data_IF_235611068041
#
_entry.id   IF_235611068041
#
_cell.length_a   1.000
_cell.length_b   1.000
_cell.length_c   1.000
_cell.angle_alpha   90.00
_cell.angle_beta   90.00
_cell.angle_gamma   90.00
#
_symmetry.space_group_name_H-M   'P 1'
#
loop_
_entity.id
_entity.type
_entity.pdbx_description
1 polymer ?
#
# COMPACT_ATOMS: atom_id res chain seq x y z
N UNK A 1 18.26 -1.02 -1.16
CA UNK A 1 16.96 -1.15 -0.69
C UNK A 1 16.33 0.68 -0.79
N UNK A 2 15.50 0.67 -1.05
CA UNK A 2 14.51 1.54 -1.67
C UNK A 2 13.99 2.28 -0.36
N UNK A 3 13.65 3.86 -0.81
CA UNK A 3 13.21 4.78 -0.04
C UNK A 3 11.79 4.48 0.52
N UNK A 4 11.19 3.56 -0.58
CA UNK A 4 9.67 3.11 -0.23
C UNK A 4 9.51 1.72 0.65
N UNK A 5 10.85 0.75 0.86
CA UNK A 5 10.54 -0.13 1.80
C UNK A 5 10.98 0.34 2.78
N UNK A 6 11.17 1.29 3.24
CA UNK A 6 11.39 2.03 4.64
C UNK A 6 10.52 2.59 5.16
N UNK A 7 9.68 3.38 4.73
CA UNK A 7 8.19 3.70 4.55
C UNK A 7 7.43 2.51 4.75
N UNK A 8 7.32 1.58 3.92
CA UNK A 8 6.23 0.53 4.05
C UNK A 8 6.75 -0.28 5.02
N UNK A 9 7.77 -0.48 5.87
CA UNK A 9 8.00 -1.01 7.26
C UNK A 9 7.66 -0.13 7.91
N UNK A 10 8.06 1.38 8.13
CA UNK A 10 7.14 2.48 9.50
C UNK A 10 5.74 2.05 9.48
N UNK A 11 4.82 1.90 8.06
CA UNK A 11 3.30 1.53 7.88
C UNK A 11 2.76 0.60 8.40
N UNK A 12 4.00 -0.56 8.39
CA UNK A 12 3.37 -2.01 8.32
C UNK A 12 3.67 -2.25 10.20
N UNK A 13 4.81 -0.96 10.47
CA UNK A 13 4.94 -0.98 11.92
C UNK A 13 3.78 0.14 13.28
N UNK A 14 2.61 0.55 12.14
CA UNK A 14 1.63 1.27 12.82
C UNK A 14 1.63 3.29 12.58
N UNK A 15 3.29 2.97 11.41
CA UNK A 15 3.18 4.69 11.69
C UNK A 15 2.89 5.30 10.51
N UNK A 16 1.95 6.75 10.72
CA UNK A 16 2.01 7.21 9.18
C UNK A 16 2.63 7.90 8.86
N UNK A 17 3.41 7.52 7.58
CA UNK A 17 4.17 8.49 6.72
C UNK A 17 3.87 9.26 5.67
N UNK A 18 4.98 10.03 5.86
CA UNK A 18 4.59 11.08 4.47
C UNK A 18 5.74 11.24 4.16
N UNK A 19 5.87 10.85 2.94
CA UNK A 19 7.07 11.15 1.33
C UNK A 19 6.87 11.46 0.64
N UNK A 20 7.62 12.58 -0.34
CA UNK A 20 7.67 13.04 -1.35
C UNK A 20 8.48 12.33 -2.55
N UNK A 21 7.42 11.35 -2.89
CA UNK A 21 8.38 10.03 -4.00
C UNK A 21 9.15 10.92 -5.13
N UNK A 22 10.10 10.64 -5.53
CA UNK A 22 11.16 11.59 -6.67
C UNK A 22 11.34 10.36 -7.64
N UNK A 23 10.54 10.27 -8.92
CA UNK A 23 10.38 9.57 -9.89
C UNK A 23 9.92 9.93 -10.68
N UNK A 24 9.72 9.61 -12.25
CA UNK A 24 8.71 10.04 -13.12
C UNK A 24 7.52 8.97 -13.15
N UNK A 25 7.86 7.52 -12.54
CA UNK A 25 7.09 5.81 -12.58
C UNK A 25 5.40 6.27 -12.46
N UNK A 26 5.48 7.48 -11.75
CA UNK A 26 3.62 7.62 -11.67
C UNK A 26 3.20 8.66 -11.93
N UNK A 27 3.57 9.38 -13.06
CA UNK A 27 2.84 10.37 -13.54
C UNK A 27 2.11 9.77 -14.73
N UNK A 28 0.54 10.39 -14.65
CA UNK A 28 0.44 11.79 -13.89
C UNK A 28 0.00 11.54 -12.26
N UNK A 29 -0.58 10.70 -11.58
CA UNK A 29 -1.09 10.83 -10.56
C UNK A 29 -0.33 10.90 -9.47
N UNK A 30 0.72 10.91 -9.30
CA UNK A 30 2.19 11.15 -8.42
C UNK A 30 3.08 11.65 -9.55
N UNK A 31 3.69 13.20 -9.51
CA UNK A 31 4.03 13.86 -9.66
C UNK A 31 5.52 13.96 -8.95
N UNK A 32 6.40 13.98 -9.29
CA UNK A 32 7.90 14.21 -8.81
C UNK A 32 7.76 15.52 -7.74
N UNK A 33 8.19 14.52 -6.22
CA UNK A 33 8.13 16.12 -5.36
C UNK A 33 6.49 16.03 -4.95
N UNK A 34 5.85 15.35 -5.44
CA UNK A 34 4.21 15.37 -4.30
C UNK A 34 3.69 14.87 -3.28
N UNK A 35 2.86 15.23 -2.25
CA UNK A 35 3.04 15.23 -0.72
C UNK A 35 2.05 13.91 -0.92
N UNK A 36 2.45 12.89 -0.50
CA UNK A 36 1.91 11.69 -0.38
C UNK A 36 1.95 11.48 1.04
N UNK A 37 0.61 11.06 1.62
CA UNK A 37 0.11 10.46 2.92
C UNK A 37 -0.11 9.72 3.36
N UNK A 38 0.42 8.13 3.62
CA UNK A 38 0.54 6.90 4.05
C UNK A 38 0.05 6.64 5.00
N UNK A 39 -0.73 5.70 5.41
CA UNK A 39 -1.10 5.38 6.82
C UNK A 39 -1.47 3.99 6.93
N UNK A 40 -1.06 2.63 7.98
CA UNK A 40 -1.59 1.35 7.83
C UNK A 40 -2.84 1.02 7.59
N UNK A 41 -3.05 0.65 6.27
CA UNK A 41 -4.50 -0.03 5.53
C UNK A 41 -5.11 -0.79 6.66
N UNK A 42 -6.35 -0.61 6.41
CA UNK A 42 -6.49 -1.98 6.99
C UNK A 42 -7.57 -3.20 6.10
N UNK A 43 -6.75 -4.05 5.71
CA UNK A 43 -7.54 -4.78 4.12
C UNK A 43 -8.58 -5.40 4.41
N UNK A 44 -9.19 -5.69 5.15
CA UNK A 44 -10.45 -5.74 5.82
C UNK A 44 -11.36 -4.67 4.96
N UNK A 45 -11.26 -3.68 5.01
CA UNK A 45 -11.86 -2.24 4.80
C UNK A 45 -11.52 -1.47 3.52
N UNK A 46 -10.48 -2.27 2.95
CA UNK A 46 -10.55 -2.16 1.36
C UNK A 46 -11.73 -1.92 0.12
N UNK A 47 -11.67 -0.91 -0.97
CA UNK A 47 -12.45 -0.74 -1.87
C UNK A 47 -12.13 -0.82 -3.13
N UNK A 48 -13.08 -0.80 -4.11
CA UNK A 48 -12.60 -0.11 -5.30
C UNK A 48 -12.13 1.22 -5.17
N UNK A 49 -11.08 2.13 -5.92
CA UNK A 49 -11.14 3.55 -5.81
C UNK A 49 -10.14 3.72 -4.83
N UNK A 50 -9.40 2.86 -3.87
CA UNK A 50 -8.27 3.35 -2.91
C UNK A 50 -7.26 3.12 -3.52
N UNK A 51 -6.51 3.74 -3.01
CA UNK A 51 -5.18 3.94 -3.72
C UNK A 51 -4.08 3.50 -2.42
N UNK A 52 -3.63 2.19 -2.48
CA UNK A 52 -2.98 1.49 -1.58
C UNK A 52 -1.52 1.06 -1.58
N UNK A 53 -0.71 1.03 -0.81
CA UNK A 53 0.92 0.92 -0.88
C UNK A 53 1.03 -0.43 -0.86
N UNK A 54 2.01 -1.02 -1.53
CA UNK A 54 1.65 -2.84 -1.78
C UNK A 54 2.92 -3.01 -2.60
N UNK A 55 3.35 -4.26 -2.46
CA UNK A 55 4.19 -4.79 -2.64
C UNK A 55 3.84 -5.50 -3.88
N UNK A 56 4.49 -5.71 -5.23
CA UNK A 56 4.61 -6.40 -6.54
C UNK A 56 5.65 -7.08 -6.78
N UNK A 57 5.70 -7.69 -7.16
CA UNK A 57 7.21 -8.42 -7.50
C UNK A 57 8.59 -7.97 -7.20
N UNK A 58 8.51 -8.26 -5.66
CA UNK A 58 9.63 -7.10 -5.35
C UNK A 58 9.40 -6.05 -4.54
N UNK A 59 8.92 -4.91 -5.36
CA UNK A 59 9.06 -3.78 -5.53
C UNK A 59 7.77 -2.83 -4.91
N UNK A 60 7.75 -2.27 -4.25
CA UNK A 60 6.64 -1.47 -3.30
C UNK A 60 6.53 -0.42 -4.19
N UNK A 61 5.02 -0.26 -4.72
CA UNK A 61 4.72 0.65 -5.79
C UNK A 61 3.29 1.48 -4.86
N UNK A 62 2.74 2.63 -5.04
CA UNK A 62 1.06 2.71 -5.02
C UNK A 62 0.32 2.63 -5.81
N UNK A 63 -0.92 1.56 -5.94
CA UNK A 63 -1.43 0.93 -7.15
C UNK A 63 -2.81 1.71 -6.79
N UNK A 64 -3.66 1.71 -7.20
CA UNK A 64 -5.33 1.96 -7.57
C UNK A 64 -6.18 0.89 -7.28
N UNK A 65 -6.40 0.23 -6.62
CA UNK A 65 -7.20 -0.70 -6.28
C UNK A 65 -8.59 -0.55 -7.03
N UNK A 66 -9.02 -1.26 -7.93
CA UNK A 66 -10.32 -1.54 -9.14
C UNK A 66 -11.44 -2.98 -8.64
N UNK A 67 -10.59 -3.80 -7.88
CA UNK A 67 -11.57 -4.82 -7.08
C UNK A 67 -11.16 -5.67 -5.91
N UNK A 68 -11.98 -5.81 -4.29
CA UNK A 68 -11.07 -6.70 -3.29
C UNK A 68 -12.04 -8.19 -3.59
N UNK A 69 -11.23 -8.93 -2.93
CA UNK A 69 -11.93 -10.34 -2.75
C UNK A 69 -11.57 -10.87 -1.57
N UNK A 70 -12.25 -10.28 -0.54
CA UNK A 70 -12.31 -10.79 0.65
C UNK A 70 -12.19 -11.75 1.09
N UNK A 71 -12.74 -12.56 0.08
CA UNK A 71 -13.18 -14.49 0.31
C UNK A 71 -11.27 -14.95 0.45
N UNK A 72 -10.38 -14.49 -1.08
CA UNK A 72 -9.26 -15.07 -1.14
C UNK A 72 -8.10 -14.02 -0.46
N UNK A 73 -8.72 -12.43 0.57
CA UNK A 73 -7.84 -12.32 1.07
C UNK A 73 -7.04 -11.26 0.29
N UNK A 74 -7.02 -11.17 -1.08
CA UNK A 74 -6.40 -10.12 -2.18
C UNK A 74 -7.30 -8.97 -2.81
N UNK A 75 -6.26 -8.21 -3.54
CA UNK A 75 -7.00 -7.11 -3.67
C UNK A 75 -6.45 -7.16 -5.31
N UNK A 76 -7.04 -6.49 -6.33
CA UNK A 76 -7.23 -5.86 -7.43
C UNK A 76 -6.16 -4.59 -7.98
N UNK A 77 -5.30 -4.80 -8.06
CA UNK A 77 -4.62 -3.28 -8.15
C UNK A 77 -4.19 -3.21 -10.47
N UNK A 78 -4.32 -1.97 -10.36
CA UNK A 78 -4.53 -1.45 -11.56
C UNK A 78 -3.08 -0.07 -11.71
N UNK A 79 -2.95 0.13 -12.38
CA UNK A 79 -1.96 1.60 -12.60
C UNK A 79 -2.89 2.48 -12.69
N UNK A 80 -2.62 3.79 -13.19
CA UNK A 80 -3.43 5.04 -13.35
C UNK A 80 -3.91 5.36 -14.58
N UNK A 81 -3.33 4.16 -15.66
CA UNK A 81 -3.64 4.22 -17.39
C UNK A 81 -5.09 3.16 -17.30
N UNK A 82 -5.23 2.78 -16.36
CA UNK A 82 -6.61 2.03 -16.46
C UNK A 82 -6.44 0.07 -16.51
N UNK A 83 -5.11 -0.27 -16.93
CA UNK A 83 -4.00 -1.59 -17.23
C UNK A 83 -4.18 -2.20 -15.19
N UNK A 84 -4.87 -3.48 -15.52
CA UNK A 84 -5.13 -4.24 -14.23
C UNK A 84 -3.64 -4.77 -14.28
N UNK A 85 -2.79 -4.62 -13.15
CA UNK A 85 -1.37 -5.25 -12.75
C UNK A 85 -1.31 -6.15 -12.09
N UNK A 86 -2.75 -7.01 -11.83
CA UNK A 86 -2.76 -8.27 -11.26
C UNK A 86 -3.41 -7.79 -9.95
N UNK A 87 -3.45 -9.13 -8.83
CA UNK A 87 -3.64 -9.58 -7.80
C UNK A 87 -2.54 -9.81 -6.66
N UNK A 88 -3.10 -9.08 -5.46
CA UNK A 88 -1.60 -8.64 -4.45
C UNK A 88 -2.76 -9.10 -2.89
N UNK A 89 -2.09 -10.08 -2.75
CA UNK A 89 -2.85 -10.40 -1.11
C UNK A 89 -2.40 -9.55 -0.25
N UNK A 90 -3.66 -9.10 0.81
CA UNK A 90 -3.34 -8.52 1.60
C UNK A 90 -2.24 -8.26 2.49
N UNK A 91 -1.73 -9.79 2.78
CA UNK A 91 0.08 -9.56 3.48
C UNK A 91 1.00 -8.69 2.79
N UNK A 92 0.70 -8.50 1.54
CA UNK A 92 1.28 -7.77 0.48
C UNK A 92 1.15 -5.89 0.68
N UNK A 93 0.15 -5.69 0.97
CA UNK A 93 -0.46 -4.79 1.21
C UNK A 93 -0.48 -3.99 2.60
N UNK A 94 0.67 -2.80 2.51
CA UNK A 94 0.91 -1.93 3.88
C UNK A 94 0.21 -0.91 4.61
N UNK A 95 -0.28 -0.26 3.43
CA UNK A 95 -0.48 1.10 3.86
C UNK A 95 -1.84 1.76 2.77
N UNK A 96 -2.75 2.79 3.44
CA UNK A 96 -3.74 3.15 2.38
C UNK A 96 -3.05 4.63 2.45
N UNK A 97 -3.52 5.43 1.02
CA UNK A 97 -2.99 6.54 0.83
C UNK A 97 -4.43 7.46 1.40
N UNK A 98 -3.83 8.24 2.37
CA UNK A 98 -5.03 9.53 3.21
C UNK A 98 -5.26 10.32 1.95
N UNK A 99 -4.12 11.44 1.63
CA UNK A 99 -4.23 12.21 0.80
C UNK A 99 -2.56 12.27 -0.15
N UNK A 100 -2.64 12.93 -1.37
CA UNK A 100 -1.93 13.22 -2.49
C UNK A 100 -2.16 15.34 -3.17
N UNK A 101 -1.16 15.54 -2.29
CA UNK A 101 -1.23 16.70 -2.60
C UNK A 101 -1.83 17.69 -2.02
N UNK A 102 -2.37 17.60 -0.48
CA UNK A 102 -3.42 17.99 0.09
C UNK A 102 -4.61 18.12 -0.40
N UNK A 103 -4.62 16.80 -1.63
CA UNK A 103 -5.95 16.63 -2.03
C UNK A 103 -6.43 15.25 -1.15
N UNK A 104 -6.86 15.00 0.05
CA UNK A 104 -8.00 14.04 0.81
C UNK A 104 -9.00 12.86 -0.19
N UNK A 105 -8.59 11.57 0.06
CA UNK A 105 -9.55 10.58 -0.62
C UNK A 105 -10.43 10.14 0.35
N UNK A 106 -11.55 10.39 -0.44
CA UNK A 106 -12.93 10.03 0.52
C UNK A 106 -12.77 8.75 0.91
N UNK A 107 -12.84 8.49 2.19
CA UNK A 107 -13.26 7.70 2.54
C UNK A 107 -12.03 6.57 3.17
N UNK A 108 -10.65 7.32 2.55
CA UNK A 108 -9.57 6.57 3.17
C UNK A 108 -9.00 6.61 4.75
N UNK A 109 -9.34 7.75 5.38
CA UNK A 109 -9.05 8.00 6.84
C UNK A 109 -10.36 7.16 7.35
N UNK A 110 -11.41 6.20 7.19
CA UNK A 110 -12.30 5.69 7.62
C UNK A 110 -11.32 4.05 8.27
N UNK A 111 -10.31 3.77 6.68
CA UNK A 111 -10.37 2.19 6.50
C UNK A 111 -8.30 2.24 6.72
N UNK A 112 -8.17 3.17 7.64
CA UNK A 112 -6.82 3.19 8.51
C UNK A 112 -7.14 2.28 10.24
N UNK A 113 -5.72 1.26 9.67
CA UNK A 113 -5.80 0.76 10.83
C UNK A 113 -5.29 1.67 12.22
N UNK A 114 -6.26 1.43 13.30
CA UNK A 114 -5.72 1.97 14.43
C UNK A 114 -4.21 1.17 14.50
N UNK A 115 -3.35 2.27 15.38
CA UNK A 115 -2.17 1.78 15.68
C UNK A 115 -2.32 0.89 17.22
N UNK A 116 -2.82 -0.50 16.63
CA UNK A 116 -2.87 -1.43 17.76
C UNK A 116 -2.47 -2.82 17.72
N UNK A 117 -1.62 -3.09 18.37
CA UNK A 117 -1.31 -4.57 18.47
C UNK A 117 -0.59 -5.34 17.26
N UNK A 118 0.86 -5.32 17.63
CA UNK A 118 1.74 -5.72 16.69
C UNK A 118 1.93 -6.96 16.66
N UNK A 119 1.46 -7.79 15.17
CA UNK A 119 1.47 -8.68 14.56
C UNK A 119 2.74 -8.88 13.91
N UNK A 120 3.09 -9.91 15.11
CA UNK A 120 4.21 -10.00 14.95
C UNK A 120 4.62 -10.67 13.19
N UNK A 121 5.91 -10.56 13.14
CA UNK A 121 6.08 -11.00 11.36
C UNK A 121 6.31 -12.48 11.53
N UNK A 122 4.86 -12.98 11.11
CA UNK A 122 5.09 -14.79 11.23
C UNK A 122 6.23 -15.57 9.84
N UNK A 123 6.75 -16.33 11.12
CA UNK A 123 8.13 -16.65 10.28
C UNK A 123 7.89 -16.75 8.96
N UNK A 124 8.94 -16.18 8.03
CA UNK A 124 9.66 -16.91 7.02
C UNK A 124 9.87 -18.19 6.97
N UNK A 125 9.84 -19.62 7.19
CA UNK A 125 10.17 -20.69 7.62
C UNK A 125 11.28 -20.84 6.72
N UNK A 126 12.25 -20.91 7.71
CA UNK A 126 13.84 -21.62 7.52
C UNK A 126 13.22 -23.06 6.85
N UNK A 127 13.76 -23.46 5.43
CA UNK A 127 13.95 -24.75 5.07
C UNK A 127 15.34 -25.06 5.59
N UNK A 128 15.36 -25.73 6.81
CA UNK A 128 16.50 -26.84 7.04
C UNK A 128 17.41 -27.73 5.99
N UNK A 129 18.70 -27.84 5.89
CA UNK A 129 19.11 -28.30 5.17
C UNK A 129 19.43 -30.21 5.44
N UNK A 130 19.72 -30.51 4.50
CA UNK A 130 20.73 -32.24 4.76
C UNK A 130 19.37 -33.28 4.68
#
# INVERSE_FOLDING_TARGET
MGMLDVQADRVRAGATVEFRPTGTSMVPLVRSRQRVRVAPAQPALLEPGDIVLARVSGTVYLHLVTAVDTARRRVQTSNNRGRVNGWTGHDRVFGICLAVDDVPRPGAAAKVRAAGSAGAPGASGTRGPG
#
